data_IF_376242591461
#
_entry.id   IF_376242591461
#
_cell.length_a   1.000
_cell.length_b   1.000
_cell.length_c   1.000
_cell.angle_alpha   90.00
_cell.angle_beta   90.00
_cell.angle_gamma   90.00
#
_symmetry.space_group_name_H-M   'P 1'
#
loop_
_entity.id
_entity.type
_entity.pdbx_description
1 polymer ?
#
# COMPACT_ATOMS: atom_id res chain seq x y z
N UNK A 1 -2.68 -22.64 4.39
CA UNK A 1 -2.68 -22.96 5.89
C UNK A 1 -3.37 -22.09 6.57
N UNK A 2 -3.32 -22.36 7.86
CA UNK A 2 -4.61 -21.88 9.24
C UNK A 2 -4.69 -20.28 8.90
N UNK A 3 -3.06 -19.80 9.05
CA UNK A 3 -3.12 -18.55 9.24
C UNK A 3 -3.73 -17.26 7.95
N UNK A 4 -3.64 -18.60 7.13
CA UNK A 4 -4.00 -17.90 5.25
C UNK A 4 -5.79 -17.66 5.60
N UNK A 5 -6.19 -19.05 6.27
CA UNK A 5 -7.48 -18.87 6.48
C UNK A 5 -8.27 -18.19 7.39
N UNK A 6 -7.38 -17.50 8.39
CA UNK A 6 -7.75 -16.77 9.02
C UNK A 6 -7.70 -15.32 8.79
N UNK A 7 -6.52 -15.04 8.28
CA UNK A 7 -6.33 -13.61 7.18
C UNK A 7 -7.65 -13.58 6.28
N UNK A 8 -7.60 -13.98 5.68
CA UNK A 8 -9.13 -14.26 4.67
C UNK A 8 -10.13 -13.93 5.24
N UNK A 9 -10.40 -14.73 6.40
CA UNK A 9 -12.04 -14.39 7.29
C UNK A 9 -12.25 -12.88 8.47
N UNK A 10 -10.63 -12.71 8.87
CA UNK A 10 -10.47 -11.92 9.66
C UNK A 10 -10.54 -10.19 8.87
N UNK A 11 -9.65 -10.27 7.69
CA UNK A 11 -9.03 -8.73 7.02
C UNK A 11 -10.16 -8.64 6.31
N UNK A 12 -10.52 -6.96 6.44
CA UNK A 12 -11.47 -6.40 5.26
C UNK A 12 -10.89 -6.79 3.93
N UNK A 13 -12.06 -7.13 2.94
CA UNK A 13 -11.40 -7.28 1.43
C UNK A 13 -11.67 -6.04 0.68
N UNK A 14 -10.72 -5.41 0.18
CA UNK A 14 -10.60 -4.48 -0.69
C UNK A 14 -11.24 -4.04 -1.61
N UNK A 15 -11.49 -5.26 -1.88
CA UNK A 15 -11.85 -5.67 -3.07
C UNK A 15 -12.83 -7.40 -3.14
N UNK A 16 -13.94 -7.34 -3.03
CA UNK A 16 -14.53 -8.43 -2.87
C UNK A 16 -14.77 -9.72 -3.87
N UNK A 17 -15.28 -10.69 -3.67
CA UNK A 17 -15.03 -11.78 -4.98
C UNK A 17 -16.50 -11.35 -6.27
N UNK A 18 -17.06 -10.41 -6.08
CA UNK A 18 -18.59 -9.44 -6.91
C UNK A 18 -17.00 -8.58 -7.49
N UNK A 19 -15.85 -8.19 -7.19
CA UNK A 19 -15.37 -6.97 -7.92
C UNK A 19 -16.03 -5.56 -6.82
N UNK A 20 -16.91 -5.79 -5.87
CA UNK A 20 -17.30 -4.50 -5.19
C UNK A 20 -15.25 -3.87 -3.97
N UNK A 21 -15.57 -2.67 -4.58
CA UNK A 21 -14.67 -1.83 -3.67
C UNK A 21 -15.41 -1.33 -1.96
N UNK A 22 -14.77 -2.00 -1.17
CA UNK A 22 -14.85 -1.59 0.05
C UNK A 22 -14.70 -0.01 0.57
N UNK A 23 -14.20 0.69 -0.69
CA UNK A 23 -14.28 2.21 -0.51
C UNK A 23 -13.16 2.82 0.62
N UNK A 24 -12.66 1.51 1.49
CA UNK A 24 -11.33 2.32 2.34
C UNK A 24 -10.69 0.84 2.60
N UNK A 25 -9.09 1.69 2.84
CA UNK A 25 -8.21 0.27 3.14
C UNK A 25 -7.48 0.36 4.70
N UNK A 26 -6.87 -0.46 5.67
CA UNK A 26 -6.79 0.06 6.51
C UNK A 26 -5.16 0.61 6.84
N UNK A 27 -4.89 1.27 7.45
CA UNK A 27 -3.23 1.54 7.42
C UNK A 27 -1.83 0.56 7.07
N UNK A 28 -1.53 0.98 5.89
CA UNK A 28 -0.48 0.37 5.61
C UNK A 28 0.84 0.17 6.38
N UNK A 29 1.06 -0.94 6.68
CA UNK A 29 1.93 -1.42 7.59
C UNK A 29 3.20 -1.74 6.71
N UNK A 30 4.17 -2.13 7.61
CA UNK A 30 5.56 -2.78 6.99
C UNK A 30 5.41 -4.06 6.69
N UNK A 31 4.60 -5.18 6.91
CA UNK A 31 4.63 -6.75 6.63
C UNK A 31 2.95 -6.50 6.32
N UNK A 32 2.56 -7.26 5.07
CA UNK A 32 1.46 -7.27 4.19
C UNK A 32 0.99 -8.56 4.50
N UNK A 33 1.73 -9.61 5.46
CA UNK A 33 1.68 -11.21 5.05
C UNK A 33 0.93 -11.44 6.76
N UNK A 34 0.70 -10.45 7.42
CA UNK A 34 0.38 -10.96 8.96
C UNK A 34 -0.73 -10.46 9.00
N UNK A 35 -1.46 -10.95 10.11
CA UNK A 35 -3.19 -10.20 10.65
C UNK A 35 -2.61 -9.77 12.03
N UNK A 36 -3.43 -8.27 12.36
CA UNK A 36 -4.22 -7.78 10.71
C UNK A 36 -3.19 -7.01 10.29
N UNK A 37 -3.58 -6.68 8.56
CA UNK A 37 -3.04 -6.30 7.52
C UNK A 37 -3.86 -5.14 7.03
N UNK A 38 -3.28 -4.22 6.08
CA UNK A 38 -4.43 -3.08 5.38
C UNK A 38 -5.31 -3.82 4.71
N UNK A 39 -5.20 -4.71 4.12
CA UNK A 39 -6.91 -5.70 3.73
C UNK A 39 -6.38 -6.83 2.58
N UNK A 40 -6.98 -7.27 1.91
CA UNK A 40 -6.74 -8.22 0.75
C UNK A 40 -7.84 -8.22 0.11
N UNK A 41 -7.57 -8.17 -1.31
CA UNK A 41 -7.87 -8.45 -2.39
C UNK A 41 -8.50 -9.41 -3.17
N UNK A 42 -9.67 -10.04 -3.45
CA UNK A 42 -9.76 -11.26 -3.46
C UNK A 42 -9.73 -11.28 -5.64
N UNK A 43 -8.58 -12.48 -5.53
CA UNK A 43 -8.35 -12.76 -7.32
C UNK A 43 -9.54 -14.10 -7.75
N UNK A 44 -10.38 -13.39 -8.63
CA UNK A 44 -11.39 -14.34 -9.52
C UNK A 44 -10.90 -15.31 -10.14
N UNK A 45 -9.40 -14.81 -11.02
CA UNK A 45 -8.72 -15.48 -11.36
C UNK A 45 -7.80 -16.83 -11.35
N UNK A 46 -7.72 -16.76 -9.88
CA UNK A 46 -6.70 -17.99 -8.79
C UNK A 46 -8.20 -18.98 -8.56
N UNK A 47 -9.34 -18.97 -8.87
CA UNK A 47 -10.34 -19.78 -8.92
C UNK A 47 -10.10 -20.93 -9.59
N UNK A 48 -9.57 -21.11 -10.80
CA UNK A 48 -9.20 -21.59 -11.91
C UNK A 48 -7.59 -22.25 -11.66
N UNK A 49 -7.19 -21.55 -10.70
CA UNK A 49 -5.66 -22.03 -10.44
C UNK A 49 -5.39 -23.28 -9.77
N UNK A 50 -4.57 -24.50 -9.88
CA UNK A 50 -4.65 -25.24 -8.94
C UNK A 50 -4.86 -25.37 -7.29
N UNK A 51 -5.40 -26.36 -6.66
CA UNK A 51 -5.74 -26.37 -5.52
C UNK A 51 -5.00 -25.57 -4.31
N UNK A 52 -3.44 -25.47 -4.74
CA UNK A 52 -2.86 -24.66 -3.85
C UNK A 52 -2.47 -23.06 -3.85
N UNK A 53 -3.07 -22.93 -4.67
CA UNK A 53 -2.98 -21.03 -4.62
C UNK A 53 -4.51 -20.33 -3.56
N UNK A 54 -3.91 -19.65 -2.80
CA UNK A 54 -4.95 -18.76 -2.25
C UNK A 54 -5.68 -17.86 -3.40
N UNK A 55 -6.87 -17.46 -2.71
CA UNK A 55 -8.22 -17.29 -3.49
C UNK A 55 -8.20 -15.55 -3.57
N UNK A 56 -6.61 -14.77 -2.72
CA UNK A 56 -7.08 -13.42 -2.44
C UNK A 56 -5.11 -13.10 -2.47
N UNK A 57 -4.81 -12.15 -2.99
CA UNK A 57 -3.85 -11.62 -2.86
C UNK A 57 -3.42 -9.78 -1.88
N UNK A 58 -2.54 -9.95 -1.68
CA UNK A 58 -2.35 -8.98 -0.86
C UNK A 58 -1.95 -7.69 -1.62
N UNK A 59 -1.95 -6.38 -1.20
CA UNK A 59 -1.58 -5.30 -2.19
C UNK A 59 -0.01 -5.14 -2.66
N UNK A 60 0.48 -5.50 -3.73
CA UNK A 60 1.30 -4.75 -4.66
C UNK A 60 2.42 -3.72 -3.88
N UNK A 61 3.59 -3.58 -3.86
CA UNK A 61 4.13 -2.86 -3.46
C UNK A 61 3.94 -1.22 -4.34
N UNK A 62 3.71 -1.09 -5.89
CA UNK A 62 3.05 -0.33 -6.60
C UNK A 62 1.14 0.27 -5.79
N UNK A 63 0.88 -0.60 -5.74
CA UNK A 63 -0.68 -0.10 -4.46
C UNK A 63 -0.28 0.37 -3.29
N UNK A 64 0.64 0.22 -2.68
CA UNK A 64 1.00 0.56 -1.32
C UNK A 64 1.47 2.04 -1.96
N UNK A 65 2.07 2.48 -2.74
CA UNK A 65 2.83 3.84 -2.78
C UNK A 65 1.23 4.75 -3.73
N UNK A 66 0.52 3.95 -3.82
CA UNK A 66 -0.43 4.77 -4.64
C UNK A 66 -1.48 5.38 -3.23
N UNK A 67 -1.86 4.22 -2.74
CA UNK A 67 -2.81 4.10 -1.33
C UNK A 67 -2.33 5.38 0.19
N UNK A 68 -0.73 5.53 -0.64
CA UNK A 68 0.25 6.65 0.19
C UNK A 68 0.12 8.11 -0.26
N UNK A 69 -0.48 8.13 -1.61
CA UNK A 69 -0.86 9.29 -2.27
C UNK A 69 0.55 9.45 -3.33
N UNK A 70 1.38 8.92 -3.36
CA UNK A 70 2.80 8.65 -4.51
C UNK A 70 1.96 8.53 -5.90
N UNK A 71 2.61 9.45 -6.59
CA UNK A 71 1.86 9.29 -8.14
C UNK A 71 2.90 7.88 -8.99
N UNK A 72 2.36 7.52 -9.62
CA UNK A 72 2.85 6.52 -10.29
C UNK A 72 4.45 6.58 -10.93
N UNK A 73 4.67 7.75 -11.34
CA UNK A 73 6.13 7.94 -11.74
C UNK A 73 6.70 8.08 -10.31
N UNK A 74 6.45 8.60 -9.44
CA UNK A 74 7.32 8.20 -8.29
C UNK A 74 7.74 7.03 -7.92
N UNK A 75 7.17 5.92 -8.07
CA UNK A 75 7.18 4.35 -8.29
C UNK A 75 8.09 3.27 -9.29
N UNK A 76 7.72 4.59 -10.80
CA UNK A 76 8.43 4.00 -11.91
C UNK A 76 9.61 4.59 -11.35
N UNK A 77 10.19 5.93 -10.88
CA UNK A 77 11.25 6.43 -10.76
C UNK A 77 12.23 5.10 -9.88
N UNK A 78 11.73 5.27 -9.25
CA UNK A 78 12.05 4.68 -7.93
C UNK A 78 12.75 2.78 -8.24
N UNK A 79 11.72 2.04 -9.34
CA UNK A 79 11.93 0.98 -9.94
C UNK A 79 12.76 0.63 -10.75
N UNK A 80 13.04 2.05 -11.72
CA UNK A 80 14.04 2.27 -13.32
C UNK A 80 15.16 2.48 -12.66
N UNK A 81 15.33 3.18 -11.43
CA UNK A 81 17.29 3.25 -10.61
C UNK A 81 17.23 1.86 -9.47
N UNK A 82 16.64 0.87 -9.38
CA UNK A 82 17.07 -0.08 -8.86
C UNK A 82 18.21 -0.41 -9.37
N UNK A 83 19.03 -0.81 -8.52
CA UNK A 83 20.45 -1.94 -8.67
C UNK A 83 20.79 -3.11 -8.05
N UNK A 84 20.71 -3.84 -8.92
CA UNK A 84 21.59 -5.36 -8.43
C UNK A 84 22.29 -5.26 -7.55
N UNK A 85 21.75 -5.95 -6.01
CA UNK A 85 23.07 -5.90 -5.05
C UNK A 85 24.09 -6.98 -5.20
N UNK A 86 23.97 -7.84 -5.96
CA UNK A 86 24.71 -9.15 -6.20
C UNK A 86 23.43 -9.47 -7.56
N UNK A 87 23.94 -10.84 -8.43
CA UNK A 87 23.59 -11.28 -9.62
C UNK A 87 22.21 -12.14 -9.11
N UNK A 88 21.50 -12.27 -8.02
CA UNK A 88 20.44 -12.68 -7.68
C UNK A 88 19.28 -11.53 -7.10
N UNK A 89 19.49 -10.67 -6.84
CA UNK A 89 18.92 -10.10 -6.18
C UNK A 89 19.23 -7.81 -6.15
N UNK A 90 17.75 -7.59 -6.29
CA UNK A 90 17.83 -5.84 -6.41
C UNK A 90 17.82 -5.54 -4.79
N UNK A 91 18.21 -4.16 -4.76
CA UNK A 91 18.47 -3.64 -3.82
C UNK A 91 17.04 -3.75 -3.04
N UNK A 92 16.11 -2.63 -4.24
CA UNK A 92 14.87 -2.54 -3.61
C UNK A 92 13.84 -3.74 -4.17
N UNK A 93 13.73 -4.61 -2.94
CA UNK A 93 12.54 -6.04 -2.85
C UNK A 93 11.07 -5.57 -2.39
N UNK A 94 10.32 -6.44 -3.10
CA UNK A 94 8.88 -5.99 -2.79
C UNK A 94 8.83 -5.82 -1.16
N UNK A 95 9.77 -6.15 -0.76
CA UNK A 95 9.42 -6.40 0.98
C UNK A 95 10.08 -4.39 1.62
N UNK A 96 10.94 -4.44 0.65
CA UNK A 96 11.36 -3.15 1.40
C UNK A 96 10.53 -2.19 0.97
N UNK A 97 10.07 -1.87 -0.20
CA UNK A 97 9.28 -1.56 -0.56
C UNK A 97 7.90 -0.99 -0.03
N UNK A 98 7.01 -2.45 0.54
CA UNK A 98 6.33 -1.99 1.25
C UNK A 98 6.34 -1.67 2.51
N UNK A 99 7.95 -2.13 3.13
CA UNK A 99 8.24 -1.31 4.34
C UNK A 99 8.50 0.11 4.14
N UNK A 100 9.16 1.08 3.37
CA UNK A 100 8.87 2.48 2.68
C UNK A 100 7.41 2.72 3.05
N UNK A 101 6.68 2.25 1.80
CA UNK A 101 5.15 3.10 2.20
C UNK A 101 4.99 2.67 3.28
N UNK A 102 4.87 1.92 4.06
CA UNK A 102 3.88 1.73 5.47
C UNK A 102 4.98 2.56 6.85
N UNK A 103 5.96 2.79 6.36
CA UNK A 103 7.02 4.12 7.26
C UNK A 103 6.93 5.37 6.60
N UNK A 104 6.13 5.64 5.81
CA UNK A 104 5.57 6.70 5.09
C UNK A 104 4.64 7.11 6.13
N UNK A 105 4.30 9.23 5.79
CA UNK A 105 2.93 9.50 6.09
C UNK A 105 2.42 9.81 4.84
N UNK A 106 0.58 9.84 4.65
CA UNK A 106 -0.01 10.01 3.44
C UNK A 106 0.07 11.43 2.90
N UNK A 107 0.66 11.80 1.78
CA UNK A 107 1.27 12.79 1.10
C UNK A 107 0.05 13.92 0.66
N UNK A 108 -1.32 13.31 0.43
CA UNK A 108 -2.15 14.08 0.53
C UNK A 108 -2.72 14.63 2.35
N UNK A 109 -2.22 14.07 2.96
CA UNK A 109 -1.75 14.88 4.72
C UNK A 109 -1.12 15.44 5.09
N UNK A 110 -0.13 15.13 4.31
CA UNK A 110 1.31 16.16 4.87
C UNK A 110 0.71 17.39 3.82
N UNK A 111 0.57 17.48 2.63
CA UNK A 111 -0.02 18.56 2.09
C UNK A 111 -0.92 19.81 2.74
N UNK A 112 -2.35 19.13 2.75
CA UNK A 112 -3.16 19.92 3.58
C UNK A 112 -2.53 20.16 5.22
N UNK A 113 -1.86 19.31 5.78
CA UNK A 113 -0.65 20.31 7.16
C UNK A 113 -0.47 21.24 6.51
N UNK A 114 0.45 21.62 5.53
CA UNK A 114 1.67 22.30 5.12
C UNK A 114 0.70 23.56 4.97
N UNK A 115 -0.56 23.38 4.25
CA UNK A 115 -1.82 24.38 3.79
C UNK A 115 -2.11 25.16 4.17
N UNK A 116 -2.46 24.62 5.57
CA UNK A 116 -3.50 25.38 7.03
C UNK A 116 -2.18 26.15 7.47
N UNK A 117 -1.14 25.51 7.97
CA UNK A 117 0.13 26.32 7.84
C UNK A 117 0.69 27.47 7.49
N UNK A 118 0.60 27.75 6.22
CA UNK A 118 0.88 28.42 5.54
C UNK A 118 -0.31 29.49 5.80
N UNK A 119 -1.99 29.13 5.39
CA UNK A 119 -2.86 30.08 5.92
C UNK A 119 -2.89 30.82 7.15
N UNK A 120 -2.15 30.18 8.44
CA UNK A 120 -2.21 30.55 9.12
C UNK A 120 -1.16 32.07 9.55
N UNK A 121 0.20 31.24 8.96
CA UNK A 121 0.72 32.27 8.64
C UNK A 121 0.89 33.75 8.24
N UNK A 122 -0.16 33.56 6.63
CA UNK A 122 -0.72 34.58 5.93
C UNK A 122 -1.54 35.83 7.10
N UNK A 123 -2.46 34.99 7.53
CA UNK A 123 -3.68 35.63 8.55
C UNK A 123 -2.77 36.68 9.49
N UNK A 124 -1.50 35.79 10.29
CA UNK A 124 -0.84 36.67 11.16
C UNK A 124 -0.43 37.73 10.55
N UNK A 125 0.60 37.37 9.67
CA UNK A 125 1.17 38.56 9.12
C UNK A 125 0.51 40.09 8.57
N UNK A 126 -1.28 39.78 8.12
CA UNK A 126 -2.10 40.88 7.70
C UNK A 126 -2.51 41.38 8.97
N UNK A 127 -2.50 40.96 10.01
CA UNK A 127 -3.04 41.23 10.87
C UNK A 127 -1.86 42.15 12.10
N UNK A 128 -0.43 42.58 11.35
CA UNK A 128 0.45 43.79 11.98
C UNK A 128 0.78 44.25 10.37
#
# INVERSE_FOLDING_TARGET
TESRRKIKRENPHIIDENGIDLGYVRTITTKQDRHPNSGIIVDQISTIAPENKSDFRYLSPRECFLLMGFDESDFDKLIENNFMVNNARYFFTSEKLIKMAGNSIVVDILEEVFKQMLDIKKRLEENF
#
